data_IF_954611237142
#
_entry.id   IF_954611237142
#
_cell.length_a   1.000
_cell.length_b   1.000
_cell.length_c   1.000
_cell.angle_alpha   90.00
_cell.angle_beta   90.00
_cell.angle_gamma   90.00
#
_symmetry.space_group_name_H-M   'P 1'
#
loop_
_entity.id
_entity.type
_entity.pdbx_description
1 polymer ?
#
# COMPACT_ATOMS: atom_id res chain seq x y z
N UNK A 1 -23.36 10.14 23.47
CA UNK A 1 -22.20 9.50 23.63
C UNK A 1 -22.65 8.13 24.41
N UNK A 2 -22.93 7.62 24.27
CA UNK A 2 -22.53 5.96 25.37
C UNK A 2 -21.50 6.00 26.30
N UNK A 3 -21.72 5.51 27.52
CA UNK A 3 -20.44 4.99 28.33
C UNK A 3 -20.25 3.37 28.74
N UNK A 4 -18.90 3.28 28.35
CA UNK A 4 -18.85 1.88 28.57
C UNK A 4 -19.31 1.41 29.71
N UNK A 5 -19.88 0.56 30.09
CA UNK A 5 -20.48 -0.13 31.13
C UNK A 5 -19.47 -0.74 32.80
N UNK A 6 -18.35 -0.99 32.03
CA UNK A 6 -17.30 -1.33 32.80
C UNK A 6 -16.27 -0.39 33.28
N UNK A 7 -15.70 0.22 32.23
CA UNK A 7 -14.68 1.16 32.63
C UNK A 7 -15.25 3.03 32.73
N UNK A 8 -16.22 3.09 32.27
CA UNK A 8 -17.19 4.52 32.45
C UNK A 8 -16.72 5.08 31.39
N UNK A 9 -15.27 4.98 30.31
CA UNK A 9 -14.87 5.54 29.69
C UNK A 9 -16.37 5.76 28.06
N UNK A 10 -16.02 7.78 27.80
CA UNK A 10 -16.73 7.93 26.47
C UNK A 10 -16.66 6.86 25.32
N UNK A 11 -17.85 6.46 24.75
CA UNK A 11 -17.58 5.96 23.36
C UNK A 11 -18.63 6.23 22.34
N UNK A 12 -17.74 6.19 21.35
CA UNK A 12 -18.68 7.34 19.99
C UNK A 12 -20.49 6.41 19.63
N UNK A 13 -20.26 5.28 20.35
CA UNK A 13 -21.94 4.50 19.47
C UNK A 13 -22.82 3.82 20.56
N UNK A 14 -23.53 3.04 19.71
CA UNK A 14 -24.55 2.26 20.40
C UNK A 14 -24.43 0.79 21.37
N UNK A 15 -22.93 0.84 21.54
CA UNK A 15 -22.35 -0.57 21.94
C UNK A 15 -21.86 -0.11 23.89
N UNK A 16 -22.40 -1.37 24.31
CA UNK A 16 -23.04 -1.18 25.76
C UNK A 16 -20.80 -1.69 26.45
N UNK A 17 -19.64 -1.80 25.76
CA UNK A 17 -18.54 -2.21 26.04
C UNK A 17 -17.56 -1.23 25.54
N UNK A 18 -16.52 -0.71 25.48
CA UNK A 18 -15.31 -0.51 24.76
C UNK A 18 -14.64 -1.48 24.43
N UNK A 19 -14.08 -1.59 23.90
CA UNK A 19 -12.85 -2.49 22.63
C UNK A 19 -12.04 -3.21 23.75
N UNK A 20 -11.70 -2.69 24.74
CA UNK A 20 -10.71 -3.54 26.03
C UNK A 20 -11.42 -4.00 26.95
N UNK A 21 -12.95 -3.74 26.96
CA UNK A 21 -13.97 -4.08 28.23
C UNK A 21 -14.57 -5.04 27.83
N UNK A 22 -14.71 -5.72 26.16
CA UNK A 22 -15.74 -6.22 25.67
C UNK A 22 -15.50 -7.39 26.49
N UNK A 23 -16.41 -8.76 27.03
CA UNK A 23 -16.80 -9.68 27.17
C UNK A 23 -16.02 -10.82 26.12
N UNK A 24 -16.91 -10.31 25.46
CA UNK A 24 -16.52 -11.51 24.21
C UNK A 24 -15.06 -11.08 23.38
N UNK A 25 -14.49 -10.28 23.47
CA UNK A 25 -13.17 -10.22 23.21
C UNK A 25 -11.74 -10.77 24.37
N UNK A 26 -12.30 -10.22 25.31
CA UNK A 26 -11.65 -11.02 26.68
C UNK A 26 -11.36 -12.62 26.95
N UNK A 27 -12.71 -13.19 26.10
CA UNK A 27 -12.59 -14.76 26.06
C UNK A 27 -11.98 -15.53 24.79
N UNK A 28 -11.07 -14.21 24.38
CA UNK A 28 -10.61 -14.75 22.65
C UNK A 28 -9.05 -14.86 22.77
N UNK A 29 -8.13 -14.45 24.06
CA UNK A 29 -6.85 -14.40 24.45
C UNK A 29 -6.14 -15.78 24.38
N UNK A 30 -6.63 -16.67 24.63
CA UNK A 30 -6.69 -17.89 25.31
C UNK A 30 -7.53 -19.12 25.59
N UNK A 31 -7.66 -19.80 24.39
CA UNK A 31 -8.25 -21.45 25.07
C UNK A 31 -8.42 -22.46 24.13
N UNK A 32 -7.84 -23.62 23.45
CA UNK A 32 -8.54 -25.01 22.71
C UNK A 32 -10.12 -25.18 23.20
N UNK A 33 -10.77 -25.58 21.86
CA UNK A 33 -11.85 -25.47 21.85
C UNK A 33 -12.57 -27.61 21.99
N UNK A 34 -13.20 -27.54 22.91
CA UNK A 34 -13.22 -28.88 22.85
C UNK A 34 -14.41 -29.84 21.83
N UNK A 35 -14.31 -30.70 21.24
CA UNK A 35 -14.72 -31.30 19.98
C UNK A 35 -16.24 -31.16 20.56
N UNK A 36 -17.33 -30.46 19.75
CA UNK A 36 -18.66 -31.02 19.64
C UNK A 36 -19.33 -30.29 18.31
N UNK A 37 -19.20 -31.07 17.32
CA UNK A 37 -20.23 -30.82 15.94
C UNK A 37 -20.95 -29.36 15.25
N UNK A 38 -19.94 -29.30 14.32
CA UNK A 38 -20.56 -28.63 12.67
C UNK A 38 -20.98 -27.46 12.60
N UNK A 39 -20.52 -26.18 12.86
CA UNK A 39 -19.78 -25.24 12.35
C UNK A 39 -18.63 -25.10 12.39
N UNK A 40 -17.74 -24.94 11.19
CA UNK A 40 -16.02 -24.72 11.49
C UNK A 40 -16.45 -23.06 11.23
N UNK A 41 -16.43 -22.12 11.93
CA UNK A 41 -16.19 -20.62 11.84
C UNK A 41 -15.44 -20.55 10.73
N UNK A 42 -16.05 -19.53 9.49
CA UNK A 42 -14.68 -19.56 8.12
C UNK A 42 -14.11 -18.55 9.19
N UNK A 43 -12.66 -18.87 9.54
CA UNK A 43 -11.58 -17.68 10.26
C UNK A 43 -11.21 -16.98 9.49
N UNK A 44 -11.67 -15.76 9.58
CA UNK A 44 -11.46 -14.88 8.48
C UNK A 44 -10.15 -14.57 8.62
N UNK A 45 -9.05 -14.55 7.62
CA UNK A 45 -7.82 -14.27 8.31
C UNK A 45 -7.57 -13.08 7.70
N UNK A 46 -7.16 -11.68 8.52
CA UNK A 46 -7.24 -10.91 7.49
C UNK A 46 -5.62 -10.30 7.91
N UNK A 47 -4.97 -10.07 5.97
CA UNK A 47 -3.72 -10.22 6.18
C UNK A 47 -3.71 -8.20 6.43
N UNK A 48 -3.29 -8.25 7.55
CA UNK A 48 -2.44 -6.85 8.18
C UNK A 48 -1.65 -6.30 6.75
N UNK A 49 -0.88 -6.77 6.25
CA UNK A 49 0.04 -6.15 5.40
C UNK A 49 -0.75 -6.01 4.39
N UNK A 50 -1.70 -7.17 3.82
CA UNK A 50 -2.67 -6.26 2.68
C UNK A 50 -3.18 -4.90 2.86
N UNK A 51 -3.81 -5.05 4.58
CA UNK A 51 -4.31 -3.43 4.55
C UNK A 51 -3.62 -2.31 4.55
N UNK A 52 -2.10 -2.70 5.09
CA UNK A 52 -1.41 -1.27 5.32
C UNK A 52 -0.75 -1.22 3.47
N UNK A 53 -0.83 -2.18 2.51
CA UNK A 53 -0.32 -2.13 1.33
C UNK A 53 -1.44 -0.98 0.83
N UNK A 54 -2.77 -1.39 0.48
CA UNK A 54 -4.33 -0.46 0.51
C UNK A 54 -4.01 1.22 0.93
N UNK A 55 -3.38 1.49 2.27
CA UNK A 55 -3.48 2.27 2.76
C UNK A 55 -2.60 3.55 2.30
N UNK A 56 -1.42 2.34 1.92
CA UNK A 56 0.10 3.01 1.26
C UNK A 56 -0.64 3.36 -0.07
N UNK A 57 -1.20 2.62 -1.20
CA UNK A 57 -1.67 2.95 -1.99
C UNK A 57 -2.80 4.32 -2.51
N UNK A 58 -3.79 4.28 -1.63
CA UNK A 58 -4.53 5.39 -1.62
C UNK A 58 -3.91 6.75 -1.02
N UNK A 59 -3.07 6.83 -0.26
CA UNK A 59 -2.27 7.77 0.14
C UNK A 59 -1.12 8.48 -0.97
N UNK A 60 -0.58 7.76 -1.75
CA UNK A 60 0.18 7.88 -2.66
C UNK A 60 -1.18 8.59 -3.69
N UNK A 61 -2.08 7.80 -4.11
CA UNK A 61 -3.18 8.63 -4.55
C UNK A 61 -3.59 9.31 -4.59
N UNK A 62 -4.17 9.69 -3.51
CA UNK A 62 -4.27 11.49 -2.72
C UNK A 62 -3.30 12.47 -3.17
N UNK A 63 -2.07 11.57 -2.33
CA UNK A 63 -0.89 12.78 -2.73
C UNK A 63 -0.63 13.53 -4.69
N UNK A 64 -1.25 12.03 -5.30
CA UNK A 64 -0.64 12.92 -6.57
C UNK A 64 -2.14 13.82 -7.26
N UNK A 65 -3.01 13.01 -6.66
CA UNK A 65 -4.32 14.30 -6.57
C UNK A 65 -4.24 15.37 -6.52
N UNK A 66 -4.07 15.79 -5.43
CA UNK A 66 -3.70 16.99 -4.52
C UNK A 66 -2.78 17.96 -5.46
N UNK A 67 -1.34 17.29 -6.29
CA UNK A 67 -0.92 18.12 -7.16
C UNK A 67 -1.15 18.13 -8.38
N UNK A 68 -3.06 17.94 -8.63
CA UNK A 68 -3.58 17.88 -9.44
C UNK A 68 -3.29 16.90 -11.07
N UNK A 69 -2.39 15.95 -10.74
CA UNK A 69 -2.06 14.67 -11.35
C UNK A 69 -2.88 14.20 -11.82
N UNK A 70 -3.46 13.95 -12.94
CA UNK A 70 -4.11 12.99 -13.60
C UNK A 70 -3.84 11.73 -12.85
N UNK A 71 -4.78 10.23 -12.39
CA UNK A 71 -3.93 9.21 -11.75
C UNK A 71 -4.79 8.07 -11.88
N UNK A 72 -4.26 6.95 -12.54
CA UNK A 72 -5.33 5.87 -13.34
C UNK A 72 -4.87 4.78 -12.06
N UNK A 73 -5.22 3.88 -11.29
CA UNK A 73 -5.43 2.61 -10.66
C UNK A 73 -5.35 1.46 -12.20
N UNK A 74 -4.33 1.11 -12.41
CA UNK A 74 -3.62 0.69 -13.07
C UNK A 74 -3.09 -0.93 -12.88
N UNK A 75 -3.18 -1.35 -11.69
CA UNK A 75 -2.91 -2.45 -10.85
C UNK A 75 -4.05 -3.70 -11.78
N UNK A 76 -3.87 -4.69 -11.90
CA UNK A 76 -4.66 -5.94 -12.32
C UNK A 76 -5.96 -5.97 -11.64
N UNK A 77 -5.66 -6.23 -10.05
CA UNK A 77 -7.10 -5.90 -9.26
C UNK A 77 -8.27 -4.76 -9.62
N UNK A 78 -7.53 -3.84 -9.92
CA UNK A 78 -8.64 -2.49 -10.64
C UNK A 78 -8.94 -2.47 -11.76
N UNK A 79 -7.97 -3.31 -13.06
CA UNK A 79 -8.09 -2.70 -14.19
C UNK A 79 -9.17 -4.28 -14.97
N UNK A 80 -8.57 -5.65 -14.59
CA UNK A 80 -9.38 -6.55 -15.39
C UNK A 80 -9.69 -7.67 -13.95
N UNK A 81 -10.72 -7.33 -13.09
CA UNK A 81 -11.53 -8.04 -12.03
C UNK A 81 -11.75 -9.50 -12.45
N UNK A 82 -12.28 -9.83 -13.11
CA UNK A 82 -12.77 -11.04 -14.53
C UNK A 82 -11.88 -11.87 -14.55
N UNK A 83 -10.29 -11.32 -15.28
CA UNK A 83 -9.28 -12.07 -15.38
C UNK A 83 -8.29 -12.29 -14.63
N UNK A 84 -8.64 -12.03 -13.01
CA UNK A 84 -7.03 -12.27 -12.09
C UNK A 84 -7.45 -14.05 -12.08
N UNK A 85 -8.93 -14.46 -11.91
CA UNK A 85 -8.93 -16.08 -11.96
C UNK A 85 -8.14 -16.87 -12.60
N UNK A 86 -8.95 -16.12 -14.21
CA UNK A 86 -8.42 -16.97 -15.42
C UNK A 86 -6.83 -17.03 -15.50
N UNK A 87 -5.98 -16.11 -15.33
CA UNK A 87 -4.72 -15.73 -15.47
C UNK A 87 -3.76 -16.85 -14.07
N UNK A 88 -4.24 -16.70 -13.14
CA UNK A 88 -3.69 -17.70 -12.40
C UNK A 88 -3.56 -19.13 -12.66
N UNK A 89 -2.02 -19.39 -12.53
CA UNK A 89 -1.31 -20.39 -13.13
C UNK A 89 -1.15 -20.11 -14.80
N UNK A 90 -1.60 -19.14 -15.46
CA UNK A 90 -1.04 -19.45 -16.54
C UNK A 90 0.48 -18.75 -16.91
N UNK A 91 1.09 -19.26 -17.55
CA UNK A 91 2.23 -18.71 -17.62
C UNK A 91 2.39 -18.45 -19.20
N UNK A 92 3.16 -16.99 -18.97
CA UNK A 92 3.52 -16.55 -21.08
C UNK A 92 3.66 -15.21 -20.54
N UNK A 93 4.33 -14.46 -21.51
CA UNK A 93 4.28 -12.88 -21.78
C UNK A 93 3.64 -12.23 -21.15
N UNK A 94 2.25 -12.27 -22.19
CA UNK A 94 0.74 -12.05 -21.77
C UNK A 94 0.48 -11.72 -20.56
N UNK A 95 0.75 -12.70 -20.06
CA UNK A 95 -0.02 -13.57 -18.83
C UNK A 95 0.76 -12.36 -17.79
N UNK A 96 2.17 -13.00 -17.88
CA UNK A 96 2.87 -12.53 -16.91
C UNK A 96 3.26 -10.59 -17.09
N UNK A 97 2.89 -9.77 -18.36
CA UNK A 97 3.37 -8.58 -18.05
C UNK A 97 1.46 -7.98 -17.28
N UNK A 98 0.29 -8.73 -17.73
CA UNK A 98 -0.99 -8.54 -16.46
C UNK A 98 -0.59 -8.50 -15.27
N UNK A 99 -0.05 -9.82 -15.03
CA UNK A 99 0.06 -10.07 -13.30
C UNK A 99 1.36 -8.93 -12.54
N UNK A 100 1.90 -8.27 -13.72
CA UNK A 100 2.88 -7.30 -13.51
C UNK A 100 2.91 -6.37 -13.37
N UNK A 101 1.32 -5.52 -13.43
CA UNK A 101 1.14 -4.25 -13.60
C UNK A 101 1.27 -3.69 -12.66
N UNK A 102 1.77 -2.30 -12.60
CA UNK A 102 2.08 -1.21 -11.51
C UNK A 102 0.71 -0.86 -11.08
N UNK A 103 0.63 -0.29 -9.71
CA UNK A 103 -0.61 -0.14 -9.13
C UNK A 103 -1.24 1.22 -10.07
N UNK A 104 -0.12 2.15 -10.63
CA UNK A 104 -0.72 3.37 -11.40
C UNK A 104 -0.61 3.51 -12.65
N UNK A 105 -0.74 4.61 -12.94
CA UNK A 105 -0.22 5.41 -14.46
C UNK A 105 -1.04 6.85 -14.05
N UNK A 106 0.06 7.49 -13.55
CA UNK A 106 0.28 9.15 -13.68
C UNK A 106 0.32 9.88 -14.85
N UNK A 107 0.20 11.22 -14.62
CA UNK A 107 0.60 12.28 -15.81
C UNK A 107 0.32 13.14 -14.59
N UNK A 108 1.54 14.34 -14.71
CA UNK A 108 1.91 15.29 -14.53
C UNK A 108 0.35 16.80 -15.20
N UNK A 109 0.11 17.65 -14.20
CA UNK A 109 -1.09 18.77 -14.80
C UNK A 109 -0.67 19.58 -16.16
N UNK A 110 0.91 19.47 -16.95
CA UNK A 110 1.53 20.26 -17.53
C UNK A 110 2.57 19.13 -18.47
N UNK A 111 2.57 18.17 -18.82
CA UNK A 111 3.34 17.25 -19.00
C UNK A 111 2.75 15.97 -19.98
N UNK A 112 2.63 15.71 -20.53
CA UNK A 112 2.46 14.57 -21.46
C UNK A 112 3.10 13.19 -21.58
N UNK A 113 4.08 13.19 -20.42
CA UNK A 113 4.57 12.38 -19.99
C UNK A 113 4.15 11.33 -19.39
N UNK A 114 3.89 10.04 -18.66
CA UNK A 114 3.16 9.17 -18.50
C UNK A 114 4.39 9.06 -17.47
N UNK A 115 3.74 8.36 -16.61
CA UNK A 115 4.84 7.22 -15.45
C UNK A 115 4.12 5.90 -15.23
N UNK A 116 4.80 5.23 -14.80
CA UNK A 116 3.88 3.81 -14.18
C UNK A 116 4.69 4.12 -12.56
N UNK A 117 4.03 3.57 -11.74
CA UNK A 117 4.26 3.60 -10.29
C UNK A 117 3.78 2.59 -9.72
N UNK A 118 4.52 1.39 -8.92
CA UNK A 118 4.55 0.69 -8.13
C UNK A 118 4.49 1.09 -6.43
N UNK A 119 3.67 1.02 -5.25
CA UNK A 119 3.49 1.45 -3.99
C UNK A 119 4.07 0.58 -3.17
N UNK A 120 5.22 0.86 -2.90
CA UNK A 120 5.25 -0.27 -1.32
C UNK A 120 4.95 0.25 -0.38
N UNK A 121 4.68 -0.06 0.72
CA UNK A 121 4.80 0.04 2.33
C UNK A 121 5.96 -0.85 3.01
N UNK A 122 6.99 -0.23 3.52
CA UNK A 122 7.80 -0.93 4.57
C UNK A 122 8.37 0.19 5.40
N UNK A 123 8.07 -0.87 6.65
CA UNK A 123 8.19 0.18 8.15
C UNK A 123 9.60 0.57 8.02
N UNK A 124 10.50 0.11 7.72
CA UNK A 124 11.84 0.82 7.57
C UNK A 124 12.93 1.16 7.09
N UNK A 125 11.56 1.36 5.87
CA UNK A 125 12.16 2.40 4.50
C UNK A 125 13.11 1.80 3.70
N UNK A 126 13.43 0.51 3.85
CA UNK A 126 14.05 -0.44 2.45
C UNK A 126 13.11 -1.62 2.15
N UNK A 127 13.67 -1.96 0.79
CA UNK A 127 13.03 -3.08 0.31
C UNK A 127 13.62 -4.54 1.10
N UNK A 128 13.25 -5.59 1.27
CA UNK A 128 13.34 -6.46 2.25
C UNK A 128 13.89 -7.54 0.80
N UNK A 129 14.92 -8.23 1.52
CA UNK A 129 15.30 -9.72 0.34
C UNK A 129 14.09 -10.80 -0.51
N UNK A 130 12.87 -10.27 0.45
CA UNK A 130 12.33 -11.23 -0.27
C UNK A 130 11.18 -10.45 -1.96
N UNK A 131 11.94 -9.22 -1.50
CA UNK A 131 10.94 -8.27 -2.70
C UNK A 131 12.09 -8.37 -3.67
N UNK A 132 13.38 -8.93 -4.02
CA UNK A 132 14.34 -8.38 -4.72
C UNK A 132 13.64 -9.32 -6.19
N UNK A 133 12.82 -10.59 -5.95
CA UNK A 133 12.70 -11.44 -7.28
C UNK A 133 11.59 -10.75 -7.49
N UNK A 134 10.40 -9.96 -7.21
CA UNK A 134 9.62 -9.42 -7.40
C UNK A 134 9.98 -7.84 -8.70
N UNK A 135 10.81 -7.13 -8.29
CA UNK A 135 11.40 -6.16 -8.45
C UNK A 135 12.15 -6.67 -9.63
N UNK A 136 12.78 -7.49 -10.03
CA UNK A 136 13.73 -7.83 -10.51
C UNK A 136 12.62 -8.39 -11.89
N UNK A 137 11.64 -8.84 -11.95
CA UNK A 137 10.49 -9.06 -12.78
C UNK A 137 9.76 -8.25 -13.11
N UNK A 138 9.54 -7.15 -12.07
CA UNK A 138 8.74 -6.09 -12.54
C UNK A 138 9.79 -5.45 -13.84
N UNK A 139 11.26 -5.42 -13.30
CA UNK A 139 11.71 -4.20 -14.14
C UNK A 139 12.04 -4.95 -15.70
N UNK A 140 11.88 -6.53 -15.33
CA UNK A 140 11.93 -6.66 -16.75
C UNK A 140 10.79 -6.61 -17.47
N UNK A 141 9.31 -6.75 -17.08
CA UNK A 141 8.20 -6.44 -17.55
C UNK A 141 7.73 -4.72 -18.38
N UNK A 142 8.63 -4.04 -17.21
CA UNK A 142 7.97 -2.13 -16.89
C UNK A 142 9.36 -1.97 -16.37
N UNK A 143 10.60 -1.72 -17.01
CA UNK A 143 11.88 -1.25 -16.91
C UNK A 143 11.77 0.14 -16.50
N UNK A 144 10.64 1.10 -17.16
CA UNK A 144 10.62 2.60 -16.87
C UNK A 144 9.62 2.68 -15.79
N UNK A 145 8.87 2.04 -14.96
CA UNK A 145 8.42 2.09 -13.87
C UNK A 145 9.49 2.41 -12.20
N UNK A 146 8.41 3.16 -11.73
CA UNK A 146 9.26 4.17 -10.46
C UNK A 146 8.58 3.14 -9.29
N UNK A 147 9.31 2.76 -8.16
CA UNK A 147 9.06 2.32 -7.05
C UNK A 147 8.67 3.34 -6.08
N UNK A 148 7.30 3.86 -5.20
CA UNK A 148 7.16 4.73 -4.55
C UNK A 148 7.60 3.84 -2.90
N UNK A 149 8.63 4.11 -2.31
CA UNK A 149 8.19 3.53 -0.87
C UNK A 149 8.01 4.34 -0.16
N UNK A 150 6.84 3.99 0.84
CA UNK A 150 6.13 4.67 1.65
C UNK A 150 6.65 3.86 2.93
N UNK A 151 7.06 4.67 4.13
CA UNK A 151 7.29 4.10 5.30
C UNK A 151 6.93 5.11 6.26
N UNK A 152 6.85 4.71 7.59
CA UNK A 152 6.17 5.64 8.62
C UNK A 152 6.79 7.13 8.84
N UNK A 153 7.94 7.41 8.30
CA UNK A 153 8.92 8.44 8.54
C UNK A 153 9.14 9.00 6.99
N UNK A 154 8.60 8.79 6.13
CA UNK A 154 9.35 9.32 4.48
C UNK A 154 8.56 8.44 3.70
N UNK A 155 8.88 9.05 2.53
CA UNK A 155 8.35 8.47 0.95
C UNK A 155 9.39 9.13 0.19
N UNK A 156 9.87 7.89 -0.38
CA UNK A 156 10.91 7.34 -1.27
C UNK A 156 10.91 7.35 -2.36
N UNK A 157 11.31 7.24 -3.42
CA UNK A 157 11.31 6.88 -4.73
C UNK A 157 12.46 6.70 -5.09
N UNK A 158 12.44 5.24 -6.86
CA UNK A 158 13.77 5.37 -7.35
C UNK A 158 12.94 4.36 -8.58
N UNK A 159 13.69 4.89 -9.86
CA UNK A 159 13.03 4.31 -11.16
C UNK A 159 13.46 2.82 -10.80
N UNK A 160 12.42 1.63 -11.33
CA UNK A 160 13.19 0.67 -11.10
C UNK A 160 14.37 -0.08 -11.50
N UNK A 161 14.84 0.49 -13.32
CA UNK A 161 15.69 -0.08 -13.83
C UNK A 161 17.52 0.44 -13.18
N UNK A 162 17.06 2.08 -12.97
CA UNK A 162 18.61 2.33 -12.05
C UNK A 162 18.57 1.15 -10.85
N UNK A 163 17.73 1.15 -9.71
CA UNK A 163 17.64 0.44 -9.00
C UNK A 163 18.48 -1.10 -8.77
N UNK A 164 17.89 -2.30 -9.82
CA UNK A 164 18.23 -3.25 -10.09
C UNK A 164 19.56 -3.25 -11.07
N UNK A 165 19.93 -2.38 -11.91
CA UNK A 165 21.20 -2.28 -12.09
C UNK A 165 22.20 -2.04 -11.78
N UNK A 166 21.89 -1.13 -10.47
CA UNK A 166 22.97 -0.40 -9.84
C UNK A 166 23.44 0.78 -10.46
N UNK A 167 22.52 1.55 -10.78
CA UNK A 167 23.13 2.64 -11.63
C UNK A 167 23.43 4.00 -10.41
N UNK A 168 24.30 4.92 -11.45
CA UNK A 168 24.50 6.18 -10.43
C UNK A 168 23.19 6.78 -10.65
N UNK A 169 22.47 7.16 -9.30
CA UNK A 169 20.96 7.27 -8.81
C UNK A 169 19.96 6.41 -8.73
N UNK A 170 20.39 5.35 -8.94
CA UNK A 170 19.59 4.15 -8.90
C UNK A 170 19.53 3.52 -6.95
N UNK A 171 19.46 4.69 -6.12
CA UNK A 171 19.21 4.55 -4.56
C UNK A 171 17.72 4.92 -4.39
N UNK A 172 17.11 4.92 -3.34
CA UNK A 172 15.82 5.33 -2.88
C UNK A 172 16.09 6.85 -2.48
N UNK A 173 15.73 8.10 -3.17
CA UNK A 173 15.91 9.22 -2.98
C UNK A 173 14.68 10.12 -2.22
N UNK A 174 14.20 10.93 -1.28
CA UNK A 174 13.09 11.22 -0.99
C UNK A 174 11.77 11.76 -2.38
N UNK A 175 10.56 11.51 -2.17
CA UNK A 175 10.01 11.82 -3.70
C UNK A 175 10.18 13.30 -3.73
N UNK A 176 9.93 14.12 -2.79
CA UNK A 176 10.22 15.77 -3.61
C UNK A 176 11.66 16.15 -4.22
N UNK A 177 12.42 15.30 -3.99
CA UNK A 177 13.91 15.34 -5.05
C UNK A 177 13.80 14.62 -6.24
N UNK A 178 12.78 13.97 -6.45
CA UNK A 178 12.19 13.82 -8.23
C UNK A 178 12.04 14.84 -8.87
N UNK A 179 13.63 14.97 -9.50
CA UNK A 179 13.24 15.90 -10.88
C UNK A 179 12.08 15.24 -11.85
N UNK A 180 11.92 13.86 -11.80
CA UNK A 180 11.40 13.30 -13.13
C UNK A 180 10.13 13.70 -13.21
N UNK A 181 9.31 13.64 -12.25
CA UNK A 181 7.64 13.70 -11.65
C UNK A 181 6.89 14.78 -12.27
N UNK A 182 8.11 15.89 -12.74
CA UNK A 182 7.53 17.42 -13.03
C UNK A 182 6.85 17.89 -11.61
N UNK A 183 6.95 17.96 -10.32
CA UNK A 183 6.39 18.68 -9.29
C UNK A 183 6.02 20.02 -9.52
N UNK A 184 4.99 20.71 -8.91
CA UNK A 184 4.45 22.01 -8.72
C UNK A 184 5.41 22.62 -7.70
N UNK A 185 6.10 23.82 -7.96
CA UNK A 185 6.54 24.33 -6.56
C UNK A 185 6.39 24.00 -4.97
N UNK A 186 4.77 23.97 -4.95
CA UNK A 186 3.89 23.54 -3.58
C UNK A 186 3.98 22.08 -3.05
N UNK A 187 4.60 20.92 -4.04
CA UNK A 187 4.79 19.71 -4.28
C UNK A 187 5.40 19.42 -2.88
N UNK A 188 6.89 20.10 -2.56
CA UNK A 188 7.24 19.48 -0.52
C UNK A 188 6.22 19.46 0.03
N UNK A 189 5.64 20.84 0.11
CA UNK A 189 4.61 20.89 1.55
C UNK A 189 3.90 19.77 1.61
N UNK A 190 3.45 19.17 0.42
CA UNK A 190 2.30 18.44 0.12
C UNK A 190 2.71 17.35 0.70
N UNK A 191 3.58 16.81 0.21
CA UNK A 191 4.55 15.49 0.18
C UNK A 191 4.90 15.32 1.52
N UNK A 192 5.24 16.19 2.66
CA UNK A 192 5.70 16.71 3.74
C UNK A 192 3.83 16.54 4.55
N UNK A 193 2.93 16.56 4.30
CA UNK A 193 1.62 16.50 4.86
C UNK A 193 1.53 15.28 4.80
N UNK A 194 1.37 14.79 3.56
CA UNK A 194 1.23 12.64 3.44
C UNK A 194 2.34 11.90 4.69
N UNK A 195 3.69 12.56 4.12
CA UNK A 195 4.86 11.75 5.42
C UNK A 195 3.83 11.40 6.55
N UNK A 196 3.22 13.27 7.11
CA UNK A 196 2.96 13.54 8.64
C UNK A 196 1.23 12.27 8.61
N UNK A 197 0.62 12.26 7.37
CA UNK A 197 -0.38 10.84 7.60
C UNK A 197 0.53 9.90 7.47
N UNK A 198 0.95 9.72 6.62
CA UNK A 198 1.75 8.00 7.08
C UNK A 198 2.31 7.65 8.02
N UNK A 199 2.34 8.33 9.05
CA UNK A 199 3.41 8.35 10.36
C UNK A 199 1.97 8.31 11.32
N UNK A 200 0.80 8.91 11.09
CA UNK A 200 -0.27 8.38 11.90
C UNK A 200 -1.04 7.44 11.00
N UNK A 201 -1.26 6.87 10.35
CA UNK A 201 -1.80 5.42 9.93
C UNK A 201 -0.80 4.14 10.42
N UNK A 202 0.27 4.18 9.97
CA UNK A 202 1.60 3.41 10.41
C UNK A 202 2.60 3.41 11.62
N UNK A 203 2.24 4.40 12.51
CA UNK A 203 3.16 4.82 14.09
C UNK A 203 2.92 3.80 15.09
N UNK A 204 1.57 2.90 14.91
CA UNK A 204 1.46 1.96 15.94
C UNK A 204 1.65 0.50 15.42
N UNK A 205 2.19 0.00 14.50
CA UNK A 205 2.24 -1.00 13.91
C UNK A 205 3.79 -1.92 14.02
#
# INVERSE_FOLDING_TARGET
MGKCKECGIEIQDRYEYCINCNPSLKSKSETKFSENEKYKPHKIYYDENMIKGRIAEALIEQLFLSLEYSVFRYGMENTVPSVTKLIQGIQGEVADAIKMMPDFVIRPPKSERLFFVEVKFRKGGELHSDDEGRVKYLQKIYPQAYIILVSEKHIKSVQISDYVNKRKGGEFRYLAEQEDFDFPPEARDQIITFCRFASKFFSNV
#
